data_IF_997335473783
#
_entry.id   IF_997335473783
#
_cell.length_a   1.000
_cell.length_b   1.000
_cell.length_c   1.000
_cell.angle_alpha   90.00
_cell.angle_beta   90.00
_cell.angle_gamma   90.00
#
_symmetry.space_group_name_H-M   'P 1'
#
loop_
_entity.id
_entity.type
_entity.pdbx_description
1 polymer ?
#
# COMPACT_ATOMS: atom_id res chain seq x y z
N UNK A 1 -29.18 26.70 -9.28
CA UNK A 1 -28.38 25.77 -9.85
C UNK A 1 -27.94 24.77 -9.06
N UNK A 2 -27.79 23.29 -9.66
CA UNK A 2 -27.47 21.93 -8.75
C UNK A 2 -25.90 22.46 -8.92
N UNK A 3 -25.41 21.79 -7.91
CA UNK A 3 -23.93 22.14 -7.79
C UNK A 3 -23.42 20.62 -7.58
N UNK A 4 -23.99 19.66 -7.31
CA UNK A 4 -24.04 18.34 -7.87
C UNK A 4 -24.24 17.57 -8.94
N UNK A 5 -23.74 16.64 -9.41
CA UNK A 5 -23.72 16.35 -10.64
C UNK A 5 -23.57 14.78 -10.27
N UNK A 6 -24.50 13.31 -10.96
CA UNK A 6 -24.31 12.04 -11.21
C UNK A 6 -23.81 11.59 -12.09
N UNK A 7 -23.15 10.11 -11.68
CA UNK A 7 -21.71 9.74 -12.24
C UNK A 7 -22.23 9.37 -13.73
N UNK A 8 -23.93 9.26 -14.08
CA UNK A 8 -24.40 9.32 -15.35
C UNK A 8 -24.05 9.98 -15.55
N UNK A 9 -23.64 11.28 -15.54
CA UNK A 9 -23.31 12.71 -16.40
C UNK A 9 -22.34 12.94 -16.86
N UNK A 10 -20.87 12.24 -15.97
CA UNK A 10 -19.72 12.59 -16.09
C UNK A 10 -19.58 12.47 -17.35
N UNK A 11 -19.56 11.21 -18.55
CA UNK A 11 -18.65 11.12 -19.92
C UNK A 11 -18.98 12.26 -20.43
N UNK A 12 -21.09 12.57 -20.62
CA UNK A 12 -21.39 13.96 -21.43
C UNK A 12 -20.69 15.03 -21.09
N UNK A 13 -20.27 15.39 -19.90
CA UNK A 13 -19.68 16.53 -19.79
C UNK A 13 -18.22 16.76 -19.95
N UNK A 14 -17.58 15.15 -19.95
CA UNK A 14 -16.11 15.43 -20.56
C UNK A 14 -16.01 15.59 -21.64
N UNK A 15 -16.91 14.56 -22.58
CA UNK A 15 -17.17 15.16 -24.47
C UNK A 15 -17.38 16.45 -24.67
N UNK A 16 -18.19 16.80 -23.90
CA UNK A 16 -18.33 18.09 -24.28
C UNK A 16 -17.47 19.32 -23.35
N UNK A 17 -15.83 18.41 -23.31
CA UNK A 17 -15.09 19.45 -22.68
C UNK A 17 -14.86 19.86 -21.58
N UNK A 18 -15.97 19.46 -20.62
CA UNK A 18 -15.59 19.73 -19.26
C UNK A 18 -14.31 19.12 -18.82
N UNK A 19 -13.19 20.03 -17.99
CA UNK A 19 -12.40 19.08 -17.33
C UNK A 19 -12.70 18.27 -15.73
N UNK A 20 -12.15 17.52 -15.47
CA UNK A 20 -12.28 16.40 -14.14
C UNK A 20 -11.23 16.55 -13.43
N UNK A 21 -11.70 16.63 -12.25
CA UNK A 21 -10.63 17.36 -11.15
C UNK A 21 -10.18 16.42 -10.26
N UNK A 22 -9.24 15.59 -9.93
CA UNK A 22 -9.19 15.05 -8.61
C UNK A 22 -8.55 15.44 -7.30
N UNK A 23 -9.32 16.08 -6.46
CA UNK A 23 -9.10 16.35 -5.24
C UNK A 23 -8.38 15.97 -4.19
N UNK A 24 -8.03 14.75 -4.46
CA UNK A 24 -7.40 13.81 -3.07
C UNK A 24 -5.98 14.31 -2.88
N UNK A 25 -5.72 13.62 -2.43
CA UNK A 25 -4.18 14.00 -1.72
C UNK A 25 -3.30 12.87 -2.85
N UNK A 26 -1.62 13.31 -2.69
CA UNK A 26 -1.10 12.38 -3.98
C UNK A 26 -1.02 10.87 -2.99
N UNK A 27 -1.20 10.34 -1.94
CA UNK A 27 -1.01 8.74 -1.52
C UNK A 27 -2.55 8.46 -1.79
N UNK A 28 -3.33 9.08 -1.91
CA UNK A 28 -5.21 8.65 -2.59
C UNK A 28 -4.83 8.30 -3.84
N UNK A 29 -4.40 9.26 -5.07
CA UNK A 29 -4.13 9.38 -6.32
C UNK A 29 -2.95 8.37 -6.78
N UNK A 30 -2.34 8.03 -5.73
CA UNK A 30 -1.47 6.33 -6.40
C UNK A 30 -2.51 5.12 -6.52
N UNK A 31 -3.32 5.25 -5.08
CA UNK A 31 -4.34 4.04 -5.60
C UNK A 31 -5.25 4.01 -6.47
N UNK A 32 -5.41 4.85 -7.48
CA UNK A 32 -6.37 4.74 -8.73
C UNK A 32 -7.17 6.49 -8.76
N UNK A 33 -7.23 6.87 -9.91
CA UNK A 33 -8.01 8.10 -9.92
C UNK A 33 -8.99 7.60 -10.98
N UNK A 34 -10.19 8.58 -11.05
CA UNK A 34 -11.05 8.05 -12.62
C UNK A 34 -10.85 8.64 -13.72
N UNK A 35 -10.88 7.91 -15.08
CA UNK A 35 -9.68 7.81 -16.08
C UNK A 35 -10.07 9.96 -16.76
N UNK A 36 -8.50 10.18 -17.05
CA UNK A 36 -8.98 11.73 -17.47
C UNK A 36 -9.06 12.72 -16.46
N UNK A 37 -8.77 12.06 -15.15
CA UNK A 37 -8.95 13.26 -14.38
C UNK A 37 -7.58 14.12 -13.95
N UNK A 38 -7.71 15.07 -14.05
CA UNK A 38 -6.16 15.70 -13.65
C UNK A 38 -6.02 15.96 -11.97
N UNK A 39 -5.00 15.31 -11.43
CA UNK A 39 -4.23 16.17 -9.86
C UNK A 39 -4.44 17.00 -9.68
N UNK A 40 -5.62 17.71 -9.09
CA UNK A 40 -5.21 19.51 -8.48
C UNK A 40 -5.75 19.76 -7.08
N UNK A 41 -4.90 19.70 -5.86
CA UNK A 41 -5.16 20.46 -4.80
C UNK A 41 -6.33 21.75 -4.47
N UNK A 42 -7.37 21.92 -3.46
CA UNK A 42 -8.08 22.94 -3.75
C UNK A 42 -7.53 23.95 -3.52
N UNK A 43 -6.39 24.43 -2.89
CA UNK A 43 -5.44 25.37 -2.72
C UNK A 43 -4.91 25.53 -4.08
N UNK A 44 -4.14 24.88 -4.63
CA UNK A 44 -3.67 25.01 -6.33
C UNK A 44 -4.75 25.49 -6.98
N UNK A 45 -6.28 24.69 -7.12
CA UNK A 45 -7.09 24.96 -7.58
C UNK A 45 -7.57 26.01 -7.83
N UNK A 46 -7.87 26.84 -6.54
CA UNK A 46 -8.02 28.28 -6.65
C UNK A 46 -7.42 29.49 -6.82
N UNK A 47 -5.79 29.00 -6.69
CA UNK A 47 -4.99 29.92 -7.35
C UNK A 47 -5.14 30.13 -8.93
N UNK A 48 -5.34 28.89 -9.61
CA UNK A 48 -5.20 28.99 -10.39
C UNK A 48 -6.67 28.79 -11.54
N UNK A 49 -7.87 29.34 -10.87
CA UNK A 49 -9.17 28.70 -11.37
C UNK A 49 -8.73 29.74 -12.85
N UNK A 50 -8.54 30.76 -13.10
CA UNK A 50 -8.32 31.72 -14.07
C UNK A 50 -8.11 30.37 -15.53
N UNK A 51 -6.75 29.37 -15.20
CA UNK A 51 -7.27 28.79 -16.65
C UNK A 51 -8.43 27.66 -16.95
N UNK A 52 -9.25 27.74 -15.93
CA UNK A 52 -10.36 26.60 -16.28
C UNK A 52 -11.79 27.62 -16.98
N UNK A 53 -11.23 29.00 -16.80
CA UNK A 53 -12.07 29.85 -18.30
C UNK A 53 -12.62 29.63 -19.68
N UNK A 54 -11.18 29.00 -20.01
CA UNK A 54 -11.24 28.27 -21.26
C UNK A 54 -12.32 27.15 -21.73
N UNK A 55 -12.80 26.52 -20.77
CA UNK A 55 -13.22 25.77 -20.76
C UNK A 55 -14.90 25.92 -20.37
N UNK A 56 -16.14 25.15 -21.31
CA UNK A 56 -16.99 25.13 -20.89
C UNK A 56 -17.46 24.63 -19.36
N UNK A 57 -16.64 24.20 -18.20
CA UNK A 57 -16.28 23.81 -16.86
C UNK A 57 -15.92 22.65 -16.12
N UNK A 58 -15.79 22.65 -15.41
CA UNK A 58 -15.25 21.38 -14.12
C UNK A 58 -16.07 21.03 -13.37
N UNK A 59 -15.80 19.55 -13.23
CA UNK A 59 -15.89 18.55 -12.39
C UNK A 59 -15.40 18.33 -11.28
N UNK A 60 -15.21 18.60 -10.45
CA UNK A 60 -14.33 17.87 -9.36
C UNK A 60 -14.94 17.21 -8.14
N UNK A 61 -13.84 16.26 -7.59
CA UNK A 61 -14.44 15.55 -7.28
C UNK A 61 -13.38 15.14 -5.85
N UNK A 62 -13.82 14.78 -4.89
CA UNK A 62 -12.76 14.45 -3.44
C UNK A 62 -13.33 13.17 -3.04
N UNK A 63 -13.14 11.89 -1.73
CA UNK A 63 -13.18 10.93 -1.79
C UNK A 63 -14.67 10.62 -1.73
N UNK A 64 -15.54 11.57 -1.26
CA UNK A 64 -17.11 11.09 -0.69
C UNK A 64 -17.83 12.28 -1.24
N UNK A 65 -17.44 13.38 -1.82
CA UNK A 65 -18.24 14.38 -2.64
C UNK A 65 -17.85 15.61 -1.60
N UNK A 66 -18.00 15.82 -1.03
CA UNK A 66 -18.36 16.45 0.22
C UNK A 66 -17.57 17.91 0.27
N UNK A 67 -15.86 17.20 0.29
CA UNK A 67 -15.39 18.81 0.19
C UNK A 67 -15.22 19.29 -1.08
N UNK A 68 -15.77 18.65 -2.49
CA UNK A 68 -15.70 18.77 -3.63
C UNK A 68 -16.78 19.64 -3.82
N UNK A 69 -17.82 19.89 -3.07
CA UNK A 69 -18.98 20.85 -3.07
C UNK A 69 -17.93 22.16 -2.81
N UNK A 70 -17.41 22.64 -1.82
CA UNK A 70 -16.89 23.69 -1.30
C UNK A 70 -16.31 24.64 -2.45
N UNK A 71 -15.39 23.22 -3.01
CA UNK A 71 -14.62 23.72 -4.08
C UNK A 71 -15.34 24.41 -5.21
N UNK A 72 -15.93 23.70 -5.81
CA UNK A 72 -17.11 24.00 -6.76
C UNK A 72 -18.12 25.28 -5.96
N UNK A 73 -18.56 25.58 -4.94
CA UNK A 73 -19.10 26.68 -4.93
C UNK A 73 -17.78 27.95 -5.03
N UNK A 74 -16.82 28.23 -4.53
CA UNK A 74 -15.84 29.21 -4.66
C UNK A 74 -14.98 29.30 -6.10
N UNK A 75 -15.43 28.10 -7.08
CA UNK A 75 -15.37 28.60 -8.30
C UNK A 75 -16.19 28.80 -9.32
N UNK A 76 -17.70 28.75 -8.37
CA UNK A 76 -19.00 29.73 -8.88
C UNK A 76 -18.87 31.01 -8.99
N UNK A 77 -18.02 31.22 -7.57
CA UNK A 77 -18.10 32.87 -7.26
C UNK A 77 -17.01 33.64 -8.13
N UNK A 78 -16.54 32.96 -8.63
CA UNK A 78 -15.19 33.18 -9.84
C UNK A 78 -15.85 33.31 -10.99
N UNK A 79 -17.05 32.95 -11.27
CA UNK A 79 -18.00 33.20 -12.86
C UNK A 79 -17.35 31.51 -13.37
N UNK A 80 -16.96 30.68 -12.68
CA UNK A 80 -16.50 29.27 -13.50
C UNK A 80 -17.54 28.42 -13.73
N UNK A 81 -18.44 27.61 -13.95
CA UNK A 81 -19.20 26.57 -13.83
C UNK A 81 -18.78 25.35 -13.63
N UNK A 82 -18.76 24.97 -12.21
CA UNK A 82 -17.98 24.33 -11.64
C UNK A 82 -19.10 23.22 -10.81
N UNK A 83 -19.08 21.43 -11.31
CA UNK A 83 -19.61 20.64 -10.43
C UNK A 83 -19.06 19.78 -9.20
N UNK A 84 -19.67 19.43 -8.20
CA UNK A 84 -19.12 18.34 -7.37
C UNK A 84 -19.92 16.99 -8.12
N UNK A 85 -19.35 16.03 -8.14
CA UNK A 85 -19.52 14.49 -8.24
C UNK A 85 -19.83 14.34 -6.90
N UNK A 86 -21.17 13.64 -7.05
CA UNK A 86 -22.25 13.19 -5.80
C UNK A 86 -21.51 12.04 -5.64
N UNK A 87 -21.47 11.84 -3.97
CA UNK A 87 -20.52 10.84 -3.78
C UNK A 87 -19.06 10.55 -4.01
N UNK A 88 -18.77 11.34 -4.68
CA UNK A 88 -17.06 11.33 -5.03
C UNK A 88 -16.50 10.40 -5.54
N UNK A 89 -15.16 10.22 -5.40
CA UNK A 89 -14.49 8.75 -6.26
C UNK A 89 -15.07 7.09 -5.55
N UNK A 90 -15.99 7.60 -4.18
CA UNK A 90 -16.09 5.82 -3.84
C UNK A 90 -17.40 5.80 -4.56
N UNK A 91 -18.70 7.01 -5.15
CA UNK A 91 -19.72 6.19 -5.48
C UNK A 91 -18.77 5.72 -6.66
N UNK A 92 -18.54 6.09 -8.01
CA UNK A 92 -17.76 5.95 -8.95
C UNK A 92 -16.90 4.27 -8.76
N UNK A 93 -16.40 4.54 -7.78
CA UNK A 93 -15.92 3.19 -7.92
C UNK A 93 -16.59 2.13 -7.90
N UNK A 94 -17.44 2.23 -6.62
CA UNK A 94 -18.99 1.08 -6.56
C UNK A 94 -19.83 1.15 -7.65
N UNK A 95 -20.24 1.91 -8.51
CA UNK A 95 -20.49 1.89 -10.09
C UNK A 95 -19.88 1.44 -11.06
N UNK A 96 -18.24 1.78 -11.07
CA UNK A 96 -17.40 0.41 -11.50
C UNK A 96 -17.23 -0.69 -11.37
N UNK A 97 -17.28 -1.12 -9.90
CA UNK A 97 -17.69 -2.19 -9.69
C UNK A 97 -18.86 -3.49 -9.82
N UNK A 98 -20.07 -2.69 -10.15
CA UNK A 98 -21.51 -3.12 -10.39
C UNK A 98 -20.95 -3.38 -11.94
N UNK A 99 -20.66 -2.55 -12.60
CA UNK A 99 -20.86 -2.94 -14.49
C UNK A 99 -19.56 -4.47 -14.36
N UNK A 100 -18.28 -4.47 -13.45
CA UNK A 100 -17.66 -5.82 -13.79
C UNK A 100 -18.14 -7.40 -13.18
N UNK A 101 -19.30 -6.86 -12.85
CA UNK A 101 -20.03 -8.38 -12.66
C UNK A 101 -19.91 -9.34 -13.63
N UNK A 102 -20.52 -9.28 -14.80
CA UNK A 102 -20.82 -9.96 -16.08
C UNK A 102 -19.26 -10.49 -16.44
N UNK A 103 -18.47 -9.62 -16.22
CA UNK A 103 -16.92 -10.06 -17.40
C UNK A 103 -15.88 -10.99 -16.61
N UNK A 104 -15.96 -10.72 -15.26
CA UNK A 104 -14.66 -11.65 -14.49
C UNK A 104 -14.33 -12.98 -14.66
N UNK A 105 -15.08 -13.66 -15.50
CA UNK A 105 -14.33 -14.85 -16.07
C UNK A 105 -13.32 -14.88 -16.50
N UNK A 106 -13.15 -14.19 -17.50
CA UNK A 106 -12.29 -13.79 -18.57
C UNK A 106 -11.06 -12.68 -18.21
N UNK A 107 -11.91 -11.47 -17.07
CA UNK A 107 -10.71 -10.85 -16.90
C UNK A 107 -9.79 -11.39 -15.77
N UNK A 108 -9.96 -12.55 -15.67
CA UNK A 108 -9.66 -13.28 -14.30
C UNK A 108 -8.18 -13.96 -14.97
N UNK A 109 -9.25 -14.82 -16.31
CA UNK A 109 -7.51 -15.54 -17.23
C UNK A 109 -7.02 -14.80 -17.68
N UNK A 110 -7.04 -13.79 -18.06
CA UNK A 110 -6.16 -12.67 -18.53
C UNK A 110 -4.98 -11.78 -17.34
N UNK A 111 -5.16 -11.84 -16.41
CA UNK A 111 -5.02 -11.10 -15.08
C UNK A 111 -3.47 -12.47 -15.16
N UNK A 112 -4.00 -13.34 -14.53
CA UNK A 112 -3.01 -14.80 -14.51
C UNK A 112 -1.93 -14.63 -15.82
N UNK A 113 -2.52 -14.75 -17.22
CA UNK A 113 -1.95 -14.93 -18.18
C UNK A 113 -0.61 -13.87 -18.31
N UNK A 114 -1.14 -12.79 -17.54
CA UNK A 114 -0.34 -11.03 -17.46
C UNK A 114 0.81 -11.92 -16.61
N UNK A 115 0.34 -12.21 -15.39
CA UNK A 115 2.06 -12.52 -14.38
C UNK A 115 2.41 -13.00 -15.18
N UNK A 116 1.63 -14.33 -16.10
CA UNK A 116 3.33 -15.59 -16.32
C UNK A 116 4.00 -14.99 -17.25
N UNK A 117 2.99 -13.94 -18.08
CA UNK A 117 3.72 -13.57 -19.58
C UNK A 117 4.88 -12.21 -18.91
N UNK A 118 3.65 -11.02 -19.55
CA UNK A 118 3.90 -9.78 -19.18
C UNK A 118 5.02 -9.30 -18.19
N UNK A 119 4.27 -9.69 -16.89
CA UNK A 119 4.65 -9.22 -15.58
C UNK A 119 5.92 -10.33 -14.82
N UNK A 120 5.90 -11.55 -15.62
CA UNK A 120 6.73 -12.68 -14.89
C UNK A 120 7.96 -12.12 -14.31
N UNK A 121 9.41 -11.23 -15.52
CA UNK A 121 10.47 -10.73 -15.13
C UNK A 121 10.31 -9.32 -14.10
N UNK A 122 9.46 -8.71 -13.92
CA UNK A 122 9.45 -7.93 -12.99
C UNK A 122 8.33 -8.02 -12.01
N UNK A 123 7.78 -9.39 -11.33
CA UNK A 123 6.71 -9.41 -10.69
C UNK A 123 7.00 -10.84 -9.86
N UNK A 124 6.55 -11.91 -10.81
CA UNK A 124 7.27 -13.55 -10.27
C UNK A 124 8.77 -13.57 -10.31
N UNK A 125 9.22 -13.62 -10.72
CA UNK A 125 11.19 -13.69 -11.05
C UNK A 125 10.95 -13.01 -9.62
N UNK A 126 11.16 -11.62 -9.42
CA UNK A 126 11.71 -11.31 -7.87
C UNK A 126 11.02 -11.89 -6.98
N UNK A 127 9.70 -12.31 -6.45
CA UNK A 127 8.92 -12.59 -5.80
C UNK A 127 9.51 -14.34 -5.41
N UNK A 128 9.18 -15.55 -7.15
CA UNK A 128 9.96 -16.51 -6.13
C UNK A 128 11.83 -16.29 -5.88
N UNK A 129 12.31 -15.37 -6.82
CA UNK A 129 13.89 -14.91 -5.66
C UNK A 129 14.09 -14.72 -4.53
N UNK A 130 12.88 -13.25 -4.03
CA UNK A 130 12.66 -13.42 -2.36
C UNK A 130 12.62 -15.11 -1.67
N UNK A 131 12.01 -15.36 -2.40
CA UNK A 131 10.81 -17.11 -1.43
C UNK A 131 12.33 -17.82 -1.49
N UNK A 132 13.10 -17.80 -2.57
CA UNK A 132 14.05 -18.70 -2.19
C UNK A 132 15.80 -18.17 -1.75
N UNK A 133 16.26 -16.95 -1.85
CA UNK A 133 17.22 -16.28 -1.38
C UNK A 133 17.13 -16.50 0.26
N UNK A 134 15.91 -15.75 0.68
CA UNK A 134 16.02 -16.00 2.51
C UNK A 134 14.92 -16.91 2.47
N UNK A 135 14.94 -17.94 1.89
CA UNK A 135 14.70 -19.37 2.65
C UNK A 135 12.90 -19.03 3.23
N UNK A 136 12.02 -18.62 2.21
CA UNK A 136 10.99 -18.40 2.90
C UNK A 136 9.69 -19.35 3.50
N UNK A 137 10.14 -20.17 2.41
CA UNK A 137 9.20 -21.34 1.88
C UNK A 137 10.01 -22.70 2.58
N UNK A 138 9.19 -23.56 3.02
CA UNK A 138 9.32 -25.71 3.35
C UNK A 138 8.36 -26.17 2.55
N UNK A 139 8.99 -27.05 2.64
CA UNK A 139 7.70 -28.24 2.23
C UNK A 139 6.47 -28.96 3.63
N UNK A 140 5.52 -29.07 3.60
CA UNK A 140 4.03 -28.81 4.84
C UNK A 140 4.14 -27.79 4.74
N UNK A 141 4.37 -26.05 4.76
CA UNK A 141 4.30 -25.15 5.27
C UNK A 141 2.75 -25.08 4.59
N UNK A 142 2.08 -24.40 6.08
CA UNK A 142 0.31 -23.74 5.76
C UNK A 142 0.58 -21.94 6.14
N UNK A 143 0.35 -21.41 5.37
CA UNK A 143 0.50 -20.02 5.06
C UNK A 143 -0.65 -19.14 4.88
N UNK A 144 -0.75 -18.36 6.06
CA UNK A 144 -1.77 -17.48 5.55
C UNK A 144 -1.14 -16.19 5.37
N UNK A 145 -1.73 -15.46 4.12
CA UNK A 145 -1.61 -14.75 3.10
C UNK A 145 -2.39 -13.14 3.87
N UNK A 146 -2.11 -12.45 4.67
CA UNK A 146 -2.73 -11.38 4.57
C UNK A 146 -3.33 -10.66 3.90
N UNK A 147 -4.04 -10.52 3.50
CA UNK A 147 -5.31 -9.66 2.34
C UNK A 147 -5.45 -8.40 3.90
N UNK A 148 -5.04 -6.99 3.22
CA UNK A 148 -5.53 -5.62 3.57
C UNK A 148 -6.54 -4.94 2.44
N UNK A 149 -6.97 -5.94 1.79
CA UNK A 149 -7.73 -5.01 0.55
C UNK A 149 -6.70 -4.07 -0.27
N UNK A 150 -5.57 -3.78 -0.34
CA UNK A 150 -4.18 -2.99 -0.86
C UNK A 150 -3.96 -3.79 -2.08
N UNK A 151 -3.20 -2.78 -3.06
CA UNK A 151 -2.82 -3.61 -4.54
C UNK A 151 -2.06 -4.37 -3.86
N UNK A 152 -0.82 -4.24 -2.88
CA UNK A 152 0.01 -5.02 -2.48
C UNK A 152 -0.35 -6.53 -2.69
N UNK A 153 -1.40 -6.24 -1.23
CA UNK A 153 -1.47 -7.57 -0.35
C UNK A 153 -2.35 -8.37 -1.69
N UNK A 154 -3.27 -7.88 -2.36
CA UNK A 154 -4.19 -8.80 -3.81
C UNK A 154 -2.97 -9.20 -4.58
N UNK A 155 -2.11 -8.99 -4.75
CA UNK A 155 -0.93 -9.34 -5.96
C UNK A 155 -0.59 -10.02 -5.05
N UNK A 156 0.17 -9.98 -4.17
CA UNK A 156 0.81 -11.06 -3.15
C UNK A 156 -0.02 -12.47 -3.38
N UNK A 157 -1.05 -12.43 -3.30
CA UNK A 157 -2.11 -13.41 -3.23
C UNK A 157 -2.02 -14.43 -4.54
N UNK A 158 -2.00 -13.40 -5.86
CA UNK A 158 -1.74 -14.32 -6.98
C UNK A 158 -0.37 -14.43 -6.83
N UNK A 159 0.30 -14.08 -6.84
CA UNK A 159 1.67 -14.32 -6.76
C UNK A 159 1.97 -15.97 -6.15
N UNK A 160 1.58 -16.09 -4.89
CA UNK A 160 1.23 -17.66 -4.19
C UNK A 160 0.41 -18.26 -5.28
N UNK A 161 -0.51 -17.74 -5.62
CA UNK A 161 -1.30 -18.72 -5.88
C UNK A 161 -0.41 -18.89 -7.30
N UNK A 162 0.35 -17.96 -8.04
CA UNK A 162 0.80 -18.66 -9.27
C UNK A 162 2.25 -19.50 -8.88
N UNK A 163 3.22 -19.50 -7.88
CA UNK A 163 3.89 -20.37 -7.26
C UNK A 163 3.68 -21.60 -6.78
N UNK A 164 2.64 -21.99 -6.32
CA UNK A 164 2.00 -22.76 -6.11
C UNK A 164 1.40 -23.92 -7.54
N UNK A 165 1.60 -23.12 -8.63
CA UNK A 165 1.05 -23.85 -9.36
C UNK A 165 2.70 -24.75 -10.06
N UNK A 166 4.08 -24.26 -9.81
CA UNK A 166 5.33 -24.76 -9.93
C UNK A 166 5.85 -25.74 -9.35
N UNK A 167 4.68 -25.94 -8.59
CA UNK A 167 4.99 -27.82 -7.48
C UNK A 167 6.39 -27.35 -6.99
N UNK A 168 7.37 -26.79 -6.43
CA UNK A 168 8.48 -26.94 -6.73
C UNK A 168 9.05 -27.00 -4.81
N UNK A 169 7.88 -26.58 -4.13
CA UNK A 169 7.63 -27.21 -2.52
C UNK A 169 6.55 -27.50 -2.18
N UNK A 170 5.46 -28.21 -1.87
CA UNK A 170 4.47 -28.51 -0.92
C UNK A 170 4.11 -28.19 -0.06
N UNK A 171 3.18 -26.75 -0.15
CA UNK A 171 2.76 -25.92 1.17
C UNK A 171 0.99 -25.41 0.85
N UNK A 172 0.23 -25.30 1.53
CA UNK A 172 -1.15 -24.62 1.44
C UNK A 172 -1.00 -23.40 2.12
N UNK A 173 -1.92 -22.71 1.09
CA UNK A 173 -2.57 -21.15 1.07
C UNK A 173 -4.09 -20.97 2.42
N UNK A 174 -4.10 -19.60 2.93
CA UNK A 174 -5.09 -19.45 3.65
C UNK A 174 -5.67 -17.98 3.26
N UNK A 175 -5.66 -17.80 2.58
CA UNK A 175 -6.29 -16.09 2.32
C UNK A 175 -6.72 -14.87 3.37
N UNK A 176 -6.23 -14.82 4.38
CA UNK A 176 -6.78 -14.50 5.43
C UNK A 176 -7.26 -12.90 5.62
N UNK A 177 -8.45 -12.27 5.41
CA UNK A 177 -8.74 -10.97 5.98
C UNK A 177 -9.29 -10.66 7.18
N UNK A 178 -8.66 -9.96 8.05
CA UNK A 178 -8.87 -9.15 9.24
C UNK A 178 -9.86 -8.07 8.51
N UNK A 179 -10.92 -8.20 9.44
CA UNK A 179 -11.92 -6.70 9.69
C UNK A 179 -12.35 -6.56 10.73
N UNK A 180 -11.50 -5.17 10.69
CA UNK A 180 -11.82 -4.49 12.37
C UNK A 180 -12.94 -3.72 12.68
N UNK A 181 -13.30 -3.40 11.68
CA UNK A 181 -15.02 -2.91 11.64
C UNK A 181 -15.10 -2.00 10.45
N UNK A 182 -14.74 -2.60 9.17
CA UNK A 182 -14.54 -1.81 7.52
C UNK A 182 -16.03 -1.17 7.89
N UNK A 183 -16.32 0.01 7.03
CA UNK A 183 -17.55 0.40 6.53
C UNK A 183 -17.66 -1.17 5.58
N UNK A 184 -19.90 -0.92 5.33
CA UNK A 184 -19.91 -1.76 4.40
C UNK A 184 -19.24 -1.81 3.22
N UNK A 185 -19.83 -0.77 2.87
CA UNK A 185 -18.55 -0.41 1.19
C UNK A 185 -17.39 -0.81 1.24
N UNK A 186 -16.32 -0.89 2.00
CA UNK A 186 -14.48 -1.28 2.06
C UNK A 186 -15.23 -2.52 1.75
N UNK A 187 -15.53 -3.60 2.76
CA UNK A 187 -16.18 -4.50 2.61
C UNK A 187 -16.08 -5.65 1.63
N UNK A 188 -17.18 -4.73 0.84
CA UNK A 188 -17.99 -4.97 -0.74
C UNK A 188 -16.68 -4.71 -1.81
N UNK A 189 -15.66 -3.69 -1.47
CA UNK A 189 -14.97 -3.53 -2.71
C UNK A 189 -13.44 -4.61 -2.39
N UNK A 190 -13.18 -5.23 -0.74
CA UNK A 190 -12.22 -6.07 -0.69
C UNK A 190 -12.77 -7.78 -1.37
N UNK A 191 -14.32 -7.60 -1.06
CA UNK A 191 -14.49 -8.94 -1.30
C UNK A 191 -14.73 -9.37 -3.33
N UNK A 192 -15.02 -7.85 -3.72
CA UNK A 192 -15.24 -8.03 -4.84
C UNK A 192 -13.80 -8.42 -5.54
N UNK A 193 -12.68 -7.48 -4.97
CA UNK A 193 -11.18 -7.70 -5.71
C UNK A 193 -11.01 -9.04 -5.99
N UNK A 194 -11.59 -9.46 -4.49
CA UNK A 194 -11.29 -11.10 -4.24
C UNK A 194 -11.63 -12.02 -5.37
N UNK A 195 -12.93 -12.17 -5.30
CA UNK A 195 -13.52 -12.36 -6.67
C UNK A 195 -13.16 -12.12 -7.74
N UNK A 196 -12.96 -11.08 -8.10
CA UNK A 196 -12.57 -10.98 -9.89
C UNK A 196 -11.29 -11.66 -9.78
N UNK A 197 -10.16 -11.36 -8.75
CA UNK A 197 -8.87 -11.98 -8.96
C UNK A 197 -9.34 -13.50 -8.61
N UNK A 198 -9.98 -14.35 -8.24
CA UNK A 198 -10.28 -15.52 -7.93
C UNK A 198 -9.26 -16.23 -6.55
N UNK A 199 -9.51 -15.19 -5.86
CA UNK A 199 -8.59 -15.61 -4.88
C UNK A 199 -9.72 -15.92 -3.09
N UNK A 200 -9.69 -17.07 -2.76
CA UNK A 200 -10.85 -17.23 -1.99
C UNK A 200 -10.38 -17.20 -0.82
N UNK A 201 -11.21 -15.87 -0.15
CA UNK A 201 -10.40 -15.37 1.23
C UNK A 201 -11.68 -15.80 2.31
N UNK A 202 -10.61 -16.03 3.53
CA UNK A 202 -11.42 -16.14 4.95
C UNK A 202 -11.61 -14.81 5.49
N UNK A 203 -12.54 -14.12 5.70
CA UNK A 203 -12.75 -13.07 6.60
C UNK A 203 -13.07 -13.54 8.02
N UNK A 204 -12.52 -12.70 8.49
CA UNK A 204 -12.92 -12.83 10.34
C UNK A 204 -12.88 -11.47 11.15
N UNK A 205 -13.48 -11.21 12.05
CA UNK A 205 -13.92 -9.78 12.43
C UNK A 205 -13.29 -9.35 13.98
N UNK A 206 -12.87 -8.32 14.28
CA UNK A 206 -12.61 -8.09 14.91
C UNK A 206 -12.52 -6.61 15.73
N UNK A 207 -12.91 -6.01 17.08
CA UNK A 207 -13.18 -4.88 17.28
C UNK A 207 -11.93 -4.05 17.87
N UNK A 208 -10.87 -4.38 16.45
CA UNK A 208 -9.69 -3.20 17.10
C UNK A 208 -10.06 -1.29 16.72
N UNK A 209 -10.78 -1.26 15.74
CA UNK A 209 -11.34 0.22 15.70
C UNK A 209 -12.35 0.91 16.62
N UNK A 210 -12.60 0.04 17.27
CA UNK A 210 -13.87 0.59 18.99
C UNK A 210 -12.85 0.64 19.96
N UNK A 211 -11.43 -0.24 20.15
CA UNK A 211 -10.83 -0.46 21.05
C UNK A 211 -9.64 1.07 20.83
N UNK A 212 -9.49 1.28 19.80
CA UNK A 212 -8.53 2.43 19.27
C UNK A 212 -8.98 3.33 19.45
N UNK A 213 -10.50 4.01 19.73
CA UNK A 213 -11.13 4.52 19.90
C UNK A 213 -10.84 5.68 21.10
N UNK A 214 -10.35 7.17 21.02
CA UNK A 214 -10.16 7.78 22.06
C UNK A 214 -8.56 7.52 22.78
N UNK A 215 -7.95 7.16 21.65
CA UNK A 215 -6.35 6.51 21.98
C UNK A 215 -5.63 8.15 21.52
N UNK A 216 -5.19 9.13 21.69
CA UNK A 216 -4.68 10.42 21.52
C UNK A 216 -3.37 10.12 20.91
N UNK A 217 -2.46 9.27 21.44
CA UNK A 217 -0.74 9.02 21.02
C UNK A 217 -0.98 7.81 20.08
N UNK A 218 -0.59 7.89 19.20
CA UNK A 218 -0.07 7.08 17.94
C UNK A 218 -0.78 6.36 17.24
N UNK A 219 -2.37 6.47 16.98
CA UNK A 219 -3.71 5.46 17.12
C UNK A 219 -3.59 4.49 16.33
N UNK A 220 -2.67 4.80 15.21
CA UNK A 220 -2.37 4.26 13.61
C UNK A 220 -1.52 3.32 14.37
N UNK A 221 -0.17 3.62 14.99
CA UNK A 221 0.63 2.64 15.77
C UNK A 221 0.26 1.66 16.23
N UNK A 222 -0.70 1.96 17.53
CA UNK A 222 -1.81 0.66 18.19
C UNK A 222 -2.55 -0.26 17.59
N UNK A 223 -3.32 0.26 16.62
CA UNK A 223 -3.72 -0.31 15.53
C UNK A 223 -3.26 -1.67 14.73
N UNK A 224 -1.97 -0.90 14.25
CA UNK A 224 -1.05 -1.95 13.20
C UNK A 224 -0.81 -3.37 14.40
N UNK A 225 -0.59 -2.41 15.87
CA UNK A 225 0.44 -3.50 16.69
C UNK A 225 -0.96 -4.60 17.28
N UNK A 226 -1.87 -4.32 17.22
CA UNK A 226 -3.42 -4.76 17.77
C UNK A 226 -3.53 -6.13 16.71
N UNK A 227 -3.60 -5.13 15.24
CA UNK A 227 -4.28 -6.09 14.21
C UNK A 227 -2.74 -7.33 13.96
N UNK A 228 -1.58 -7.18 13.78
CA UNK A 228 -1.03 -7.98 13.97
C UNK A 228 -0.85 -9.26 14.84
N UNK A 229 -1.60 -9.20 16.25
CA UNK A 229 -1.62 -10.05 17.27
C UNK A 229 -2.70 -10.65 17.00
N UNK A 230 -3.98 -10.44 16.01
CA UNK A 230 -4.90 -10.86 16.05
C UNK A 230 -5.02 -11.61 14.73
N UNK A 231 -4.13 -11.42 13.78
CA UNK A 231 -3.59 -12.14 12.53
C UNK A 231 -2.90 -13.26 13.36
N UNK A 232 -1.71 -13.36 13.59
CA UNK A 232 -1.13 -14.22 13.95
C UNK A 232 -2.23 -15.26 15.27
N UNK A 233 -2.82 -14.62 15.88
CA UNK A 233 -3.85 -15.68 16.27
C UNK A 233 -4.75 -16.55 15.24
N UNK A 234 -5.71 -15.74 14.40
CA UNK A 234 -6.17 -16.57 13.71
C UNK A 234 -5.48 -17.36 12.71
N UNK A 235 -3.91 -17.32 12.19
CA UNK A 235 -3.54 -17.76 11.86
C UNK A 235 -2.90 -19.17 12.51
N UNK A 236 -2.84 -19.16 13.68
CA UNK A 236 -2.64 -20.58 14.21
C UNK A 236 -3.64 -20.57 14.90
N UNK A 237 -4.88 -20.32 14.60
CA UNK A 237 -6.77 -21.08 14.96
C UNK A 237 -6.36 -21.91 14.00
N UNK A 238 -5.86 -21.20 12.53
CA UNK A 238 -6.31 -22.03 11.07
C UNK A 238 -5.62 -23.05 10.70
N UNK A 239 -4.14 -23.62 11.72
CA UNK A 239 -3.71 -24.41 11.79
C UNK A 239 -2.04 -23.96 10.43
N UNK A 240 -1.96 -22.63 10.41
CA UNK A 240 -0.73 -21.57 9.72
C UNK A 240 0.28 -21.86 10.62
N UNK A 241 1.74 -22.39 10.32
CA UNK A 241 2.82 -21.94 10.97
C UNK A 241 3.72 -20.43 10.22
N UNK A 242 3.29 -20.14 8.81
CA UNK A 242 3.44 -19.01 9.06
C UNK A 242 2.31 -17.66 8.33
N UNK A 243 2.98 -16.15 8.72
CA UNK A 243 2.09 -14.83 7.88
C UNK A 243 3.14 -14.74 6.89
N UNK A 244 2.18 -14.16 5.86
CA UNK A 244 2.92 -13.67 4.65
C UNK A 244 2.14 -11.82 4.72
N UNK A 245 3.13 -10.86 4.63
CA UNK A 245 2.94 -9.67 4.61
C UNK A 245 3.67 -9.17 3.37
N UNK A 246 2.25 -8.49 2.75
CA UNK A 246 2.82 -7.26 1.29
C UNK A 246 3.54 -6.57 1.19
N UNK A 247 4.58 -6.14 2.19
CA UNK A 247 5.76 -5.13 1.82
C UNK A 247 6.34 -5.20 0.95
N UNK A 248 6.77 -4.24 0.34
CA UNK A 248 7.80 -4.35 -1.11
C UNK A 248 9.02 -3.94 -0.89
N UNK A 249 9.97 -4.04 -1.79
CA UNK A 249 11.27 -3.21 -1.79
C UNK A 249 11.41 -1.74 -1.53
N UNK A 250 10.56 -0.57 -2.16
CA UNK A 250 10.56 0.30 -1.50
C UNK A 250 10.23 0.10 -0.07
N UNK A 251 9.10 -0.18 0.40
CA UNK A 251 9.39 -0.13 2.21
C UNK A 251 10.27 -0.56 2.64
N UNK A 252 11.53 -1.38 2.17
CA UNK A 252 12.51 -1.71 3.15
C UNK A 252 13.50 -0.49 2.91
N UNK A 253 13.51 -0.25 1.79
CA UNK A 253 14.18 1.45 1.70
C UNK A 253 14.09 2.64 2.84
N UNK A 254 12.90 2.71 2.47
CA UNK A 254 12.26 3.58 3.24
C UNK A 254 12.54 3.37 4.91
N UNK A 255 12.25 2.17 4.99
CA UNK A 255 12.38 2.10 6.69
C UNK A 255 13.72 1.71 7.34
N UNK A 256 14.81 1.54 6.39
CA UNK A 256 16.17 1.88 6.52
C UNK A 256 16.80 3.06 6.81
N UNK A 257 15.92 4.08 6.19
CA UNK A 257 16.18 5.44 5.92
C UNK A 257 15.63 6.05 7.35
N UNK A 258 14.18 5.76 7.43
CA UNK A 258 13.64 6.22 8.20
C UNK A 258 14.23 5.89 9.68
N UNK A 259 14.68 4.47 9.75
CA UNK A 259 15.59 4.26 11.56
C UNK A 259 16.88 5.01 11.44
N UNK A 260 17.53 5.55 10.18
CA UNK A 260 18.36 6.27 10.42
C UNK A 260 18.28 7.79 10.86
N UNK A 261 17.35 8.51 9.99
CA UNK A 261 17.16 9.36 10.51
C UNK A 261 15.95 10.35 11.42
N UNK A 262 15.73 9.52 11.81
CA UNK A 262 14.47 9.80 13.23
C UNK A 262 14.50 8.57 14.22
N UNK A 263 15.19 7.40 13.98
CA UNK A 263 15.26 6.68 15.11
C UNK A 263 17.30 6.99 15.57
N UNK A 264 17.67 7.30 14.91
CA UNK A 264 19.04 6.69 15.35
C UNK A 264 19.96 5.23 15.03
N UNK A 265 19.10 4.87 14.70
CA UNK A 265 19.21 2.96 14.18
C UNK A 265 19.53 2.61 13.02
N UNK A 266 21.08 1.87 12.76
CA UNK A 266 20.46 1.04 11.43
C UNK A 266 19.92 -0.03 11.15
N UNK A 267 18.57 -0.08 10.58
CA UNK A 267 17.51 -1.67 10.85
C UNK A 267 17.29 -1.66 9.78
N UNK A 268 17.11 -2.35 9.38
CA UNK A 268 16.05 -2.70 8.35
C UNK A 268 14.77 -3.62 8.80
N UNK A 269 13.62 -4.10 7.31
CA UNK A 269 12.63 -4.58 7.94
C UNK A 269 13.13 -6.15 7.58
N UNK A 270 13.34 -7.06 8.11
CA UNK A 270 13.94 -8.59 8.18
C UNK A 270 12.93 -9.06 7.32
N UNK A 271 13.28 -9.58 6.14
CA UNK A 271 12.41 -10.66 4.64
C UNK A 271 11.51 -11.65 5.57
N UNK A 272 12.37 -12.34 6.70
CA UNK A 272 11.58 -13.47 7.41
C UNK A 272 12.25 -13.35 8.82
N UNK A 273 11.13 -13.49 9.51
CA UNK A 273 11.45 -13.26 11.32
C UNK A 273 10.48 -14.47 12.16
N UNK A 274 10.62 -15.10 12.99
CA UNK A 274 10.39 -15.81 14.41
C UNK A 274 9.37 -14.76 14.77
N UNK A 275 7.91 -15.01 14.68
CA UNK A 275 7.45 -14.25 15.86
C UNK A 275 7.80 -14.64 17.48
N UNK A 276 7.73 -13.70 18.33
CA UNK A 276 8.64 -13.60 19.62
C UNK A 276 6.92 -14.00 20.46
N UNK A 277 6.11 -13.52 19.99
CA UNK A 277 4.84 -13.65 20.90
C UNK A 277 3.87 -15.22 20.25
N UNK A 278 4.27 -15.86 19.29
CA UNK A 278 3.71 -16.55 18.70
C UNK A 278 4.53 -18.21 18.69
N UNK A 279 5.62 -18.42 19.82
CA UNK A 279 5.98 -19.83 19.56
C UNK A 279 5.43 -20.69 18.43
N UNK A 280 6.30 -20.64 17.38
CA UNK A 280 6.43 -22.04 15.76
C UNK A 280 6.11 -21.37 14.79
N UNK A 281 5.94 -19.59 15.05
CA UNK A 281 5.31 -19.40 14.32
C UNK A 281 6.37 -18.20 13.47
N UNK A 282 6.10 -17.94 12.21
CA UNK A 282 7.38 -17.41 11.50
C UNK A 282 6.38 -15.79 10.40
N UNK A 283 7.23 -14.92 10.42
CA UNK A 283 6.39 -14.05 9.45
C UNK A 283 7.35 -13.90 8.29
N UNK A 284 6.70 -13.78 6.58
CA UNK A 284 7.70 -13.59 5.73
C UNK A 284 6.93 -12.48 4.55
N UNK A 285 7.77 -11.96 4.11
CA UNK A 285 7.78 -10.55 2.79
C UNK A 285 8.07 -11.42 1.96
N UNK A 286 7.59 -12.07 1.33
CA UNK A 286 7.79 -12.46 -0.34
C UNK A 286 7.69 -11.16 -1.20
N UNK A 287 7.31 -10.30 -1.35
CA UNK A 287 7.20 -9.63 -2.17
C UNK A 287 8.96 -8.32 -1.80
N UNK A 288 9.36 -8.79 -1.17
CA UNK A 288 11.06 -8.00 -0.58
C UNK A 288 11.40 -7.61 -1.59
N UNK A 289 11.51 -7.95 -2.44
CA UNK A 289 12.43 -7.99 -4.10
C UNK A 289 11.49 -7.02 -5.20
N UNK A 290 10.29 -6.96 -4.58
CA UNK A 290 9.50 -5.97 -5.84
C UNK A 290 9.22 -4.57 -6.09
N UNK A 291 9.47 -3.87 -6.51
CA UNK A 291 9.47 -2.79 -7.11
C UNK A 291 7.82 -1.72 -7.06
N UNK A 292 7.76 -0.67 -6.05
CA UNK A 292 6.23 -0.30 -6.03
C UNK A 292 5.87 0.20 -7.53
N UNK A 293 6.61 0.46 -7.92
CA UNK A 293 6.15 0.93 -9.44
C UNK A 293 5.68 -0.38 -10.60
N UNK A 294 6.56 -1.06 -10.13
CA UNK A 294 5.98 -2.65 -11.38
C UNK A 294 4.55 -2.92 -10.67
N UNK A 295 4.00 -3.11 -9.27
CA UNK A 295 2.96 -3.55 -8.98
C UNK A 295 1.71 -1.93 -8.97
N UNK A 296 2.30 -0.58 -9.29
CA UNK A 296 1.34 0.25 -9.60
C UNK A 296 1.13 -0.03 -11.17
N UNK A 297 1.80 -0.26 -11.88
CA UNK A 297 2.09 -0.44 -13.54
C UNK A 297 1.25 -1.91 -13.81
N UNK A 298 1.18 -3.33 -13.25
CA UNK A 298 0.23 -3.93 -12.66
C UNK A 298 -1.12 -4.18 -12.85
N UNK A 299 -1.21 -2.92 -12.13
CA UNK A 299 -2.57 -2.59 -11.39
C UNK A 299 -3.47 -1.81 -12.54
N UNK A 300 -2.33 -0.83 -13.14
CA UNK A 300 -2.85 0.08 -14.12
C UNK A 300 -3.43 -0.52 -15.14
N UNK A 301 -2.33 -1.27 -15.88
CA UNK A 301 -2.87 -2.50 -16.54
C UNK A 301 -3.83 -3.16 -16.78
N UNK A 302 -4.30 -3.37 -15.51
CA UNK A 302 -5.42 -4.47 -15.84
C UNK A 302 -6.57 -3.94 -14.94
N UNK A 303 -6.77 -2.17 -14.87
CA UNK A 303 -8.03 -1.51 -14.74
C UNK A 303 -8.51 -2.21 -13.17
N UNK A 304 -7.39 -1.83 -12.22
CA UNK A 304 -8.44 -2.53 -10.65
C UNK A 304 -8.07 -1.40 -9.70
N UNK A 305 -8.76 -1.17 -8.93
CA UNK A 305 -8.98 -0.23 -8.04
C UNK A 305 -9.27 -0.80 -6.73
N UNK A 306 -7.85 -0.09 -6.07
CA UNK A 306 -8.21 -0.94 -4.57
C UNK A 306 -8.46 0.18 -3.50
N UNK A 307 -8.52 -0.25 -2.25
CA UNK A 307 -9.06 0.61 -1.30
C UNK A 307 -7.34 1.28 -0.51
N UNK A 308 -7.23 2.25 -1.02
CA UNK A 308 -6.12 2.94 -0.02
C UNK A 308 -5.93 3.30 1.55
N UNK A 309 -6.95 2.81 2.09
CA UNK A 309 -7.51 2.96 3.69
C UNK A 309 -8.66 2.04 3.94
N UNK A 310 -8.86 0.76 4.11
CA UNK A 310 -10.43 0.44 4.68
C UNK A 310 -11.03 1.03 6.38
N UNK A 311 -9.59 1.86 6.87
CA UNK A 311 -10.02 2.43 8.06
C UNK A 311 -11.37 3.22 8.46
N UNK A 312 -12.32 3.09 9.54
CA UNK A 312 -13.38 3.94 9.99
C UNK A 312 -12.81 5.65 10.22
N UNK A 313 -11.72 5.25 10.23
CA UNK A 313 -11.16 6.84 10.62
C UNK A 313 -10.29 7.71 9.82
N UNK A 314 -10.05 7.61 8.26
CA UNK A 314 -10.07 8.01 7.34
C UNK A 314 -9.91 9.70 7.80
N UNK A 315 -11.39 9.92 7.55
CA UNK A 315 -11.49 11.54 7.68
C UNK A 315 -10.95 12.17 8.84
N UNK A 316 -10.23 11.67 10.00
CA UNK A 316 -9.73 11.87 11.28
C UNK A 316 -8.48 11.59 11.42
N UNK A 317 -8.12 10.89 10.62
CA UNK A 317 -6.45 10.13 10.67
C UNK A 317 -5.69 11.03 10.25
N UNK A 318 -4.66 11.18 11.14
CA UNK A 318 -3.48 12.55 10.62
C UNK A 318 -2.92 12.17 9.69
N UNK A 319 -2.54 10.77 9.36
CA UNK A 319 -2.00 9.87 8.30
C UNK A 319 -2.78 10.10 6.94
N UNK A 320 -4.31 10.52 6.75
CA UNK A 320 -4.88 10.01 5.89
C UNK A 320 -5.50 11.48 5.81
N UNK A 321 -5.15 12.52 6.40
CA UNK A 321 -6.38 13.76 6.44
C UNK A 321 -5.92 14.56 4.80
N UNK A 322 -6.85 15.04 4.42
CA UNK A 322 -6.89 15.82 2.91
C UNK A 322 -6.10 17.33 3.01
N UNK A 323 -5.79 17.89 4.34
CA UNK A 323 -5.01 18.90 4.30
C UNK A 323 -3.59 19.44 4.25
N UNK A 324 -3.49 18.22 3.85
CA UNK A 324 -1.38 18.51 2.80
C UNK A 324 -0.50 18.43 3.70
N UNK A 325 -0.70 18.44 4.75
CA UNK A 325 -0.01 18.35 5.93
C UNK A 325 0.11 16.60 6.80
N UNK A 326 0.31 16.11 5.80
CA UNK A 326 0.35 14.06 6.48
C UNK A 326 2.05 14.85 7.21
N UNK A 327 1.88 14.70 8.30
CA UNK A 327 2.99 14.23 8.74
C UNK A 327 4.05 12.89 8.67
N UNK A 328 3.48 12.39 7.83
CA UNK A 328 4.04 11.13 7.51
C UNK A 328 5.35 10.83 7.05
N UNK A 329 6.23 10.58 8.59
CA UNK A 329 7.84 10.56 8.08
C UNK A 329 7.81 9.48 7.21
N UNK A 330 7.42 8.91 6.61
CA UNK A 330 7.30 7.77 5.80
C UNK A 330 6.86 8.27 4.28
N UNK A 331 6.31 9.29 4.13
CA UNK A 331 6.05 10.34 3.04
C UNK A 331 7.00 10.98 2.54
N UNK A 332 7.85 11.90 3.75
CA UNK A 332 9.23 12.71 3.59
C UNK A 332 10.00 11.77 3.19
N UNK A 333 10.27 10.59 3.94
CA UNK A 333 11.73 9.85 3.21
C UNK A 333 11.19 9.09 2.14
N UNK A 334 10.10 8.95 1.75
CA UNK A 334 9.83 9.10 -0.28
C UNK A 334 10.10 9.82 -0.86
N UNK A 335 9.70 11.25 -0.43
CA UNK A 335 10.12 12.28 -1.26
C UNK A 335 11.45 12.94 -1.49
N UNK A 336 12.29 12.58 -0.01
CA UNK A 336 13.77 12.59 0.01
C UNK A 336 14.76 11.10 -1.00
N UNK A 337 14.09 9.81 -1.19
CA UNK A 337 14.52 8.66 -2.33
C UNK A 337 14.63 9.58 -3.49
N UNK A 338 13.59 10.10 -3.92
CA UNK A 338 12.71 10.38 -5.29
C UNK A 338 13.74 11.60 -5.61
N UNK A 339 14.26 12.57 -4.67
CA UNK A 339 14.38 13.16 -4.95
C UNK A 339 16.81 12.68 -4.67
N UNK A 340 16.87 12.49 -4.29
CA UNK A 340 18.46 11.71 -3.68
C UNK A 340 18.48 11.05 -5.55
N UNK A 341 17.68 10.68 -6.30
CA UNK A 341 17.32 9.67 -7.06
C UNK A 341 17.82 10.02 -8.50
N UNK A 342 17.20 11.94 -8.07
CA UNK A 342 17.46 12.74 -9.85
C UNK A 342 19.29 12.44 -9.76
N UNK A 343 19.97 12.76 -8.57
CA UNK A 343 21.36 13.15 -8.68
C UNK A 343 21.98 11.62 -9.30
N UNK A 344 21.89 10.46 -8.22
CA UNK A 344 22.53 9.16 -8.23
C UNK A 344 21.19 7.78 -8.59
N UNK A 345 21.06 7.33 -9.80
CA UNK A 345 20.20 6.41 -10.15
C UNK A 345 20.34 5.29 -9.42
N UNK A 346 21.48 5.00 -8.54
CA UNK A 346 21.96 3.92 -7.92
C UNK A 346 21.40 4.12 -6.69
N UNK A 347 20.94 5.23 -5.87
CA UNK A 347 20.86 5.68 -4.67
C UNK A 347 19.77 4.38 -3.95
N UNK A 348 18.39 4.04 -4.31
CA UNK A 348 17.91 2.84 -4.16
C UNK A 348 18.50 1.15 -3.69
N UNK A 349 19.32 1.14 -4.28
CA UNK A 349 20.06 0.02 -4.80
C UNK A 349 21.13 0.29 -3.12
N UNK A 350 21.68 1.32 -3.21
CA UNK A 350 22.92 1.76 -2.51
C UNK A 350 22.14 1.27 -0.97
N UNK A 351 20.91 2.19 -1.06
CA UNK A 351 20.28 2.03 0.29
C UNK A 351 20.39 0.46 0.95
N UNK A 352 19.14 0.01 0.24
CA UNK A 352 18.95 -1.86 -0.07
C UNK A 352 20.46 -2.63 0.70
N UNK A 353 21.17 -2.51 -0.38
CA UNK A 353 22.43 -3.00 0.23
C UNK A 353 23.22 -2.47 1.49
N UNK A 354 22.82 -1.60 1.66
CA UNK A 354 23.88 -0.68 2.97
C UNK A 354 23.46 -1.88 4.41
N UNK A 355 22.66 -2.18 4.35
CA UNK A 355 21.92 -3.16 5.58
C UNK A 355 22.33 -4.99 5.49
N UNK A 356 23.00 -5.34 3.93
CA UNK A 356 23.31 -6.37 3.98
C UNK A 356 24.82 -6.35 3.75
N UNK A 357 25.95 -5.08 3.75
CA UNK A 357 27.11 -4.82 3.68
C UNK A 357 27.67 -3.88 5.12
N UNK A 358 26.84 -4.52 6.16
CA UNK A 358 27.59 -3.63 7.14
C UNK A 358 28.98 -4.16 7.93
N UNK A 359 30.04 -3.27 8.10
CA UNK A 359 31.22 -3.72 8.65
C UNK A 359 31.62 -3.43 9.80
N UNK A 360 31.17 -4.32 10.55
CA UNK A 360 31.25 -4.17 12.02
C UNK A 360 32.43 -3.59 12.77
N UNK A 361 33.82 -4.25 12.59
CA UNK A 361 34.91 -3.61 12.60
C UNK A 361 34.80 -1.92 12.11
N UNK A 362 34.48 -0.93 11.73
CA UNK A 362 34.00 0.07 11.40
C UNK A 362 33.03 1.35 12.11
N UNK A 363 32.24 -0.08 12.69
CA UNK A 363 31.15 0.38 13.89
C UNK A 363 31.76 0.85 15.16
N UNK A 364 31.31 2.00 15.70
CA UNK A 364 31.62 2.51 16.98
C UNK A 364 31.26 1.45 17.99
N UNK A 365 29.58 1.02 17.91
CA UNK A 365 29.16 0.57 18.66
C UNK A 365 27.70 -0.16 17.63
N UNK A 366 27.48 -1.64 18.64
CA UNK A 366 26.44 -2.62 17.91
C UNK A 366 25.49 -3.05 18.94
N UNK A 367 24.05 -3.63 18.69
CA UNK A 367 23.50 -4.25 19.61
C UNK A 367 23.36 -5.77 19.04
N UNK A 368 24.11 -6.92 19.87
CA UNK A 368 23.40 -8.41 18.76
C UNK A 368 22.77 -9.33 19.94
N UNK A 369 21.64 -9.74 20.27
CA UNK A 369 21.05 -10.13 21.29
C UNK A 369 20.52 -9.88 22.47
N UNK A 370 20.35 -8.74 21.77
CA UNK A 370 20.04 -7.49 23.58
C UNK A 370 21.50 -6.82 23.83
N UNK A 371 22.74 -7.69 23.64
CA UNK A 371 24.37 -6.67 24.05
C UNK A 371 24.42 -5.68 23.27
N UNK A 372 25.02 -4.72 24.23
CA UNK A 372 25.80 -3.95 23.41
C UNK A 372 27.47 -4.09 23.43
N UNK A 373 27.62 -4.05 22.11
CA UNK A 373 29.53 -4.50 21.58
C UNK A 373 29.83 -3.21 21.34
N UNK A 374 30.83 -2.40 21.77
CA UNK A 374 31.60 -1.12 21.90
C UNK A 374 33.11 -1.33 20.96
N UNK A 375 33.10 -0.75 20.51
CA UNK A 375 34.69 -1.13 19.65
C UNK A 375 35.82 -1.03 20.68
N UNK A 376 35.86 -0.05 21.63
CA UNK A 376 36.69 -0.31 23.17
C UNK A 376 36.34 -1.77 23.95
N UNK A 377 35.78 -2.26 23.65
CA UNK A 377 35.63 -3.99 24.53
C UNK A 377 36.52 -4.99 24.09
N UNK A 378 37.29 -4.83 22.52
CA UNK A 378 38.60 -5.35 21.97
C UNK A 378 39.69 -4.81 21.55
N UNK A 379 39.44 -3.67 21.67
CA UNK A 379 40.51 -2.18 21.41
C UNK A 379 42.04 -2.93 21.48
N UNK A 380 41.93 -3.07 23.00
CA UNK A 380 43.47 -3.78 23.04
C UNK A 380 43.96 -4.90 23.51
N UNK A 381 42.92 -5.71 22.66
CA UNK A 381 43.14 -7.53 22.53
C UNK A 381 43.37 -7.59 20.99
N UNK A 382 43.12 -6.63 19.67
CA UNK A 382 43.71 -6.99 18.42
C UNK A 382 44.86 -6.24 18.34
N UNK A 383 45.74 -7.24 18.68
CA UNK A 383 47.33 -6.79 18.77
C UNK A 383 47.81 -6.72 16.49
N UNK A 384 46.82 -7.38 15.90
CA UNK A 384 46.83 -7.60 14.77
C UNK A 384 45.92 -7.04 13.25
N UNK A 385 46.10 -5.29 13.24
CA UNK A 385 45.20 -5.22 12.25
C UNK A 385 46.53 -3.97 11.41
N UNK A 386 47.28 -4.94 10.97
CA UNK A 386 48.58 -3.92 10.03
C UNK A 386 47.43 -3.89 8.63
N UNK A 387 47.51 -2.63 8.10
CA UNK A 387 46.49 -2.64 7.22
C UNK A 387 46.89 -3.16 5.63
#
# INVERSE_FOLDING_TARGET
MQIEIQLSEIEEKIRNGYVLIDMRDEVSIQYGMIPGAVPLRMENLLQNAGQFRQHPGVIIYCTRGENSIYAAEELREENIPAYSLAGGYNAWLRERMQQEIDTNSVKKEEIERGIQKRWHKKLFSPFAKAVKTYDMLQDGDKIAVCISGGKDSMLMAKLFQELQKHKQKNFNLVFLVMDPGYSPENRRVIEHNAKLLGIPITIFESDIFDSVLGIEKSPCYICARMRRGHLYSKARELGCNKIALGHHYDDVIETILMGMLYGGQMQSMMPKLHSTNFEGMELIRPMYLIREDDIKAWRDTNDLYFLQCACKFTDTCSSCQEDGQSNSKRLETKKLIAELKKTNPFIEGNIFKSVENVMLDTMIAYKQDGIRHHFLDEYDKKEKYTP
#
